data_IF_695119904759
#
_entry.id   IF_695119904759
#
_cell.length_a   1.000
_cell.length_b   1.000
_cell.length_c   1.000
_cell.angle_alpha   90.00
_cell.angle_beta   90.00
_cell.angle_gamma   90.00
#
_symmetry.space_group_name_H-M   'P 1'
#
loop_
_entity.id
_entity.type
_entity.pdbx_description
1 polymer ?
#
# COMPACT_ATOMS: atom_id res chain seq x y z
N UNK A 1 15.54 -16.36 -2.54
CA UNK A 1 14.94 -16.62 -1.05
C UNK A 1 13.72 -16.00 -1.43
N UNK A 2 12.45 -15.68 -1.76
CA UNK A 2 11.31 -15.05 -2.00
C UNK A 2 10.61 -15.13 -0.29
N UNK A 3 10.64 -13.98 0.22
CA UNK A 3 9.41 -13.82 0.94
C UNK A 3 8.06 -13.45 0.62
N UNK A 4 7.07 -14.46 0.84
CA UNK A 4 5.70 -14.50 0.83
C UNK A 4 4.92 -13.56 1.66
N UNK A 5 4.04 -12.58 1.42
CA UNK A 5 3.59 -11.53 2.28
C UNK A 5 2.10 -12.01 2.01
N UNK A 6 1.46 -13.06 2.77
CA UNK A 6 0.04 -13.46 2.77
C UNK A 6 -0.86 -12.15 3.18
N UNK A 7 -1.89 -11.46 2.59
CA UNK A 7 -2.88 -10.49 3.18
C UNK A 7 -3.98 -11.52 3.52
N UNK A 8 -4.56 -11.45 4.98
CA UNK A 8 -5.36 -11.84 6.21
C UNK A 8 -6.96 -12.28 5.06
N UNK A 9 -7.71 -11.54 4.28
CA UNK A 9 -8.72 -11.64 3.47
C UNK A 9 -8.97 -10.80 1.99
N UNK A 10 -7.65 -11.33 0.84
CA UNK A 10 -7.73 -11.37 -0.27
C UNK A 10 -7.30 -12.20 -1.46
N UNK A 11 -7.55 -12.49 -2.69
CA UNK A 11 -7.57 -13.45 -3.36
C UNK A 11 -5.88 -13.90 -3.92
N UNK A 12 -5.36 -14.81 -3.03
CA UNK A 12 -4.14 -15.59 -3.64
C UNK A 12 -3.52 -14.74 -5.12
N UNK A 13 -2.42 -13.90 -5.00
CA UNK A 13 -1.66 -13.48 -5.72
C UNK A 13 -0.38 -14.57 -6.36
N UNK A 14 -0.23 -15.06 -7.81
CA UNK A 14 0.55 -16.31 -7.35
C UNK A 14 1.96 -16.30 -7.56
N UNK A 15 2.28 -17.32 -6.18
CA UNK A 15 3.63 -17.16 -6.32
C UNK A 15 4.25 -18.03 -7.88
N UNK A 16 5.63 -17.29 -7.69
CA UNK A 16 6.64 -17.74 -8.99
C UNK A 16 7.03 -19.21 -8.88
N UNK A 17 6.04 -19.88 -9.70
CA UNK A 17 6.32 -21.63 -9.26
C UNK A 17 7.38 -21.40 -10.83
N UNK A 18 8.38 -21.77 -10.66
CA UNK A 18 9.83 -22.02 -11.88
C UNK A 18 9.89 -23.46 -11.37
N UNK A 19 9.91 -24.85 -12.43
CA UNK A 19 10.26 -26.03 -11.76
C UNK A 19 11.67 -26.38 -12.07
N UNK A 20 11.98 -26.76 -10.92
CA UNK A 20 13.23 -27.26 -10.76
C UNK A 20 13.73 -28.13 -11.73
N UNK A 21 14.97 -28.30 -12.11
CA UNK A 21 14.90 -29.53 -12.89
C UNK A 21 15.54 -30.80 -12.33
N UNK A 22 14.52 -31.95 -12.59
CA UNK A 22 15.44 -33.30 -11.95
C UNK A 22 16.36 -33.73 -11.67
N UNK A 23 17.36 -33.74 -11.19
CA UNK A 23 18.83 -33.68 -10.39
C UNK A 23 18.43 -35.01 -9.64
N UNK A 24 19.04 -36.66 -10.66
CA UNK A 24 19.27 -37.70 -9.87
C UNK A 24 19.79 -37.78 -7.90
N UNK A 25 19.10 -38.62 -7.30
CA UNK A 25 19.52 -38.79 -5.67
C UNK A 25 20.79 -38.32 -5.86
N UNK A 26 21.71 -37.87 -5.07
CA UNK A 26 23.06 -37.91 -4.00
C UNK A 26 22.05 -37.51 -2.53
N UNK A 27 21.88 -38.40 -1.77
CA UNK A 27 21.48 -38.34 -0.26
C UNK A 27 22.91 -36.75 0.13
N UNK A 28 22.56 -35.78 -0.21
CA UNK A 28 23.18 -34.64 0.36
C UNK A 28 21.71 -34.33 1.61
N UNK A 29 23.19 -34.47 2.74
CA UNK A 29 22.54 -34.39 4.38
C UNK A 29 21.83 -33.23 4.03
N UNK A 30 20.53 -33.06 3.84
CA UNK A 30 19.53 -31.68 3.76
C UNK A 30 19.58 -30.93 5.30
N UNK A 31 20.16 -29.74 5.43
CA UNK A 31 20.31 -29.35 7.02
C UNK A 31 18.45 -29.19 7.78
N UNK A 32 18.38 -29.68 8.87
CA UNK A 32 16.57 -29.82 9.12
C UNK A 32 16.47 -27.98 9.17
N UNK A 33 15.35 -27.28 8.97
CA UNK A 33 14.83 -26.13 8.67
C UNK A 33 14.95 -25.66 10.19
N UNK A 34 14.93 -26.52 11.36
CA UNK A 34 15.17 -26.09 12.82
C UNK A 34 16.52 -25.30 13.01
N UNK A 35 17.43 -26.64 12.21
CA UNK A 35 18.71 -25.84 12.53
C UNK A 35 19.52 -24.67 11.92
N UNK A 36 18.79 -24.33 10.72
CA UNK A 36 19.19 -22.92 9.44
C UNK A 36 18.40 -22.15 10.60
N UNK A 37 19.09 -21.03 11.68
CA UNK A 37 19.05 -19.69 12.06
C UNK A 37 19.37 -18.59 10.96
N UNK A 38 18.39 -17.34 10.87
CA UNK A 38 18.00 -16.11 10.43
C UNK A 38 18.75 -15.38 11.93
N UNK A 39 19.59 -14.50 11.64
CA UNK A 39 19.92 -13.13 12.86
C UNK A 39 19.95 -11.99 12.17
N UNK A 40 18.91 -11.32 12.78
CA UNK A 40 18.44 -9.68 12.00
C UNK A 40 19.78 -8.96 12.54
N UNK A 41 20.84 -8.21 11.44
CA UNK A 41 21.59 -7.64 11.34
C UNK A 41 21.81 -5.82 11.60
N UNK A 42 20.70 -5.45 10.79
CA UNK A 42 20.07 -4.43 11.10
C UNK A 42 18.44 -4.33 10.83
N UNK A 43 17.79 -3.81 11.70
CA UNK A 43 16.20 -4.10 11.31
C UNK A 43 15.81 -2.81 10.29
N UNK A 44 14.48 -3.46 10.32
CA UNK A 44 13.57 -2.04 9.49
C UNK A 44 13.76 -1.10 9.94
N UNK A 45 13.48 -0.49 8.83
CA UNK A 45 13.63 1.03 9.24
C UNK A 45 12.18 2.23 9.90
N UNK A 46 11.35 1.34 8.57
CA UNK A 46 10.06 1.94 8.61
C UNK A 46 8.68 0.81 9.39
N UNK A 47 9.42 -0.14 9.99
CA UNK A 47 8.93 -0.95 10.73
C UNK A 47 9.06 -2.17 11.81
N UNK A 48 9.03 -3.08 12.05
CA UNK A 48 9.68 -3.99 13.02
C UNK A 48 9.27 -5.54 12.78
N UNK A 49 10.16 -6.71 13.09
CA UNK A 49 9.93 -8.51 12.71
C UNK A 49 9.50 -8.68 14.05
N UNK A 50 8.50 -9.28 13.95
CA UNK A 50 7.89 -10.23 15.23
C UNK A 50 7.68 -11.45 15.38
N UNK A 51 7.54 -12.26 15.99
CA UNK A 51 7.62 -13.14 15.90
C UNK A 51 5.88 -14.09 16.80
N UNK A 52 4.76 -14.69 16.17
CA UNK A 52 3.59 -15.03 16.83
C UNK A 52 3.60 -16.14 18.00
N UNK A 53 3.46 -15.87 19.00
CA UNK A 53 3.25 -17.23 20.47
C UNK A 53 2.36 -17.32 20.23
N UNK A 54 1.89 -18.32 20.37
CA UNK A 54 0.47 -18.74 21.13
C UNK A 54 0.64 -18.60 22.79
N UNK A 55 -0.36 -18.27 23.17
CA UNK A 55 -0.57 -18.50 25.05
C UNK A 55 -0.42 -19.48 25.29
N UNK A 56 -0.39 -20.04 26.63
CA UNK A 56 -0.45 -21.51 27.32
C UNK A 56 -2.28 -21.97 27.19
N UNK A 57 -3.00 -21.11 27.14
CA UNK A 57 -4.44 -21.74 26.65
C UNK A 57 -5.44 -21.20 25.42
N UNK A 58 -6.14 -22.39 24.95
CA UNK A 58 -6.43 -21.96 23.71
C UNK A 58 -7.54 -20.57 23.40
N UNK A 59 -8.00 -19.74 25.08
CA UNK A 59 -8.58 -19.45 24.95
C UNK A 59 -8.05 -17.44 25.16
N UNK A 60 -6.52 -17.47 25.08
CA UNK A 60 -5.56 -16.49 25.59
C UNK A 60 -5.32 -15.97 23.79
N UNK A 61 -5.48 -14.69 23.36
CA UNK A 61 -5.08 -14.01 21.83
C UNK A 61 -3.19 -14.38 22.05
N UNK A 62 -3.51 -14.80 20.61
CA UNK A 62 -1.93 -14.98 20.17
C UNK A 62 -0.80 -13.68 20.11
N UNK A 63 0.61 -13.70 20.81
CA UNK A 63 1.14 -12.46 21.03
C UNK A 63 2.16 -12.09 20.18
N UNK A 64 2.76 -11.51 20.15
CA UNK A 64 3.43 -10.62 19.42
C UNK A 64 4.10 -10.07 19.36
N UNK A 65 5.82 -10.72 19.87
CA UNK A 65 6.86 -10.22 20.46
C UNK A 65 7.95 -9.84 19.69
N UNK A 66 8.74 -8.77 19.44
CA UNK A 66 9.49 -8.66 19.13
C UNK A 66 10.81 -9.57 18.64
N UNK A 67 11.50 -10.14 17.85
CA UNK A 67 12.46 -10.60 17.20
C UNK A 67 13.51 -10.40 16.77
N UNK A 68 14.60 -10.96 17.16
CA UNK A 68 16.10 -10.55 16.09
C UNK A 68 16.75 -11.86 15.66
N UNK A 69 16.41 -13.23 16.13
CA UNK A 69 16.58 -14.46 15.22
C UNK A 69 15.79 -15.12 15.76
N UNK A 70 15.61 -15.82 14.56
CA UNK A 70 14.31 -16.86 13.96
C UNK A 70 14.58 -18.05 13.77
N UNK A 71 14.44 -19.30 13.67
CA UNK A 71 14.77 -20.68 12.60
C UNK A 71 13.97 -20.37 11.35
N UNK A 72 14.46 -20.94 9.97
CA UNK A 72 13.90 -21.54 9.39
C UNK A 72 11.90 -21.98 9.30
N UNK A 73 12.13 -22.93 10.65
CA UNK A 73 10.83 -23.72 10.53
C UNK A 73 9.76 -22.37 11.34
N UNK A 74 10.10 -21.69 11.71
CA UNK A 74 9.43 -20.47 12.14
C UNK A 74 8.81 -19.67 11.18
N UNK A 75 9.63 -19.16 9.74
CA UNK A 75 9.46 -18.74 8.97
C UNK A 75 8.35 -19.82 8.06
N UNK A 76 8.59 -21.08 8.03
CA UNK A 76 7.64 -22.32 7.00
C UNK A 76 6.71 -21.98 7.89
N UNK A 77 6.34 -22.27 8.57
CA UNK A 77 5.16 -22.04 9.71
C UNK A 77 4.42 -20.60 9.58
N UNK A 78 4.88 -19.73 8.93
CA UNK A 78 4.09 -18.11 8.89
C UNK A 78 4.10 -17.80 10.25
N UNK A 79 4.97 -18.05 10.86
CA UNK A 79 4.95 -17.40 12.36
C UNK A 79 5.82 -16.00 12.76
N UNK A 80 6.68 -15.80 11.17
CA UNK A 80 7.73 -14.48 11.55
C UNK A 80 6.80 -13.62 10.96
N UNK A 81 6.28 -12.60 11.40
CA UNK A 81 5.64 -11.30 10.73
C UNK A 81 6.19 -10.03 10.74
N UNK A 82 5.98 -9.00 9.45
CA UNK A 82 6.56 -7.93 9.47
C UNK A 82 5.57 -6.91 9.75
N UNK A 83 5.91 -6.51 11.06
CA UNK A 83 4.69 -5.00 11.12
C UNK A 83 4.75 -3.64 10.62
N UNK A 84 4.36 -2.91 9.64
CA UNK A 84 4.88 -1.67 9.64
C UNK A 84 4.16 -0.56 10.01
N UNK A 85 5.14 0.32 10.76
CA UNK A 85 4.91 1.46 11.49
C UNK A 85 4.52 2.85 10.97
N UNK A 86 4.96 2.99 9.93
CA UNK A 86 5.27 4.40 9.02
C UNK A 86 4.70 4.56 7.92
N UNK A 87 3.10 4.93 7.75
CA UNK A 87 2.70 4.86 6.56
C UNK A 87 2.95 5.74 5.68
N UNK A 88 4.19 6.31 5.50
CA UNK A 88 4.47 7.61 4.36
C UNK A 88 5.28 6.84 3.92
N UNK A 89 6.04 5.43 4.39
CA UNK A 89 7.22 4.65 3.75
C UNK A 89 6.42 3.26 2.73
N UNK A 90 6.49 3.35 1.63
CA UNK A 90 6.14 2.44 0.83
C UNK A 90 7.45 1.22 0.70
N UNK A 91 8.56 1.33 1.10
CA UNK A 91 9.49 0.07 1.23
C UNK A 91 10.49 0.24 2.31
N UNK A 92 10.72 -0.74 2.95
CA UNK A 92 11.70 -0.85 4.04
C UNK A 92 12.74 -1.83 3.42
N UNK A 93 13.69 -2.03 4.38
CA UNK A 93 14.57 -2.75 4.10
C UNK A 93 15.45 -3.50 5.25
N UNK A 94 15.57 -4.68 5.28
CA UNK A 94 16.46 -4.69 6.50
C UNK A 94 17.78 -6.05 6.06
N UNK A 95 18.87 -6.49 6.94
CA UNK A 95 19.58 -6.98 6.52
C UNK A 95 19.85 -8.31 7.78
N UNK A 96 20.19 -9.79 7.19
CA UNK A 96 20.50 -10.69 8.23
C UNK A 96 21.48 -11.75 7.65
N UNK A 97 22.27 -12.09 8.88
CA UNK A 97 22.83 -13.44 8.44
C UNK A 97 21.96 -14.55 8.72
N UNK A 98 22.55 -16.12 8.16
CA UNK A 98 22.01 -17.08 8.06
C UNK A 98 23.17 -17.86 8.34
N UNK A 99 22.51 -18.96 9.58
CA UNK A 99 23.75 -19.84 9.94
C UNK A 99 22.91 -21.39 10.06
N UNK A 100 23.50 -22.45 9.75
CA UNK A 100 22.84 -23.94 9.19
C UNK A 100 23.70 -25.36 10.20
N UNK A 101 24.50 -24.49 10.52
CA UNK A 101 25.50 -25.29 11.84
C UNK A 101 26.16 -26.07 10.79
N UNK A 102 26.41 -26.25 9.59
CA UNK A 102 27.43 -26.77 8.70
C UNK A 102 28.06 -25.72 7.82
N UNK A 103 29.22 -25.19 7.48
CA UNK A 103 29.60 -24.43 7.03
C UNK A 103 29.95 -23.35 7.56
N UNK A 104 30.63 -22.62 6.71
CA UNK A 104 30.72 -20.58 6.97
C UNK A 104 28.88 -20.03 6.85
N UNK A 105 28.72 -18.76 7.90
CA UNK A 105 27.52 -18.30 7.81
C UNK A 105 27.37 -17.58 6.30
N UNK A 106 26.14 -17.22 6.31
CA UNK A 106 25.80 -16.26 5.26
C UNK A 106 25.87 -15.37 5.42
N UNK A 107 26.47 -14.08 5.64
CA UNK A 107 26.58 -12.81 6.27
C UNK A 107 26.12 -11.51 5.23
N UNK A 108 24.93 -10.86 5.95
CA UNK A 108 24.83 -9.68 5.32
C UNK A 108 23.45 -8.99 4.06
N UNK A 109 23.00 -10.33 4.09
CA UNK A 109 21.67 -10.58 3.18
C UNK A 109 20.91 -9.58 3.34
N UNK A 110 21.01 -9.06 2.15
CA UNK A 110 19.64 -7.72 2.25
C UNK A 110 18.25 -8.09 2.06
N UNK A 111 17.68 -7.60 2.30
CA UNK A 111 15.86 -8.18 2.41
C UNK A 111 15.34 -6.86 1.90
N UNK A 112 14.29 -6.75 0.89
CA UNK A 112 13.73 -5.90 0.87
C UNK A 112 12.32 -5.50 0.94
N UNK A 113 11.50 -5.24 1.56
CA UNK A 113 10.53 -4.99 1.68
C UNK A 113 9.38 -4.22 0.87
N UNK A 114 8.10 -4.63 0.39
CA UNK A 114 7.44 -3.20 -0.63
C UNK A 114 5.70 -3.42 0.19
N UNK A 115 5.56 -2.58 0.75
CA UNK A 115 4.42 -2.60 1.26
C UNK A 115 3.27 -1.76 0.66
N UNK A 116 2.46 -2.49 0.57
CA UNK A 116 1.27 -2.60 -0.32
C UNK A 116 0.18 -1.41 0.58
N UNK A 117 -0.37 -0.80 -0.21
CA UNK A 117 -1.82 0.03 0.64
C UNK A 117 -2.89 -0.44 0.61
N UNK A 118 -3.75 -0.79 2.13
CA UNK A 118 -4.93 -1.12 1.71
C UNK A 118 -6.12 -0.18 0.93
N UNK A 119 -5.67 1.28 1.18
CA UNK A 119 -6.57 1.86 0.40
C UNK A 119 -5.63 3.33 -0.10
N UNK A 120 -6.53 4.09 -1.14
CA UNK A 120 -5.96 5.21 -2.40
C UNK A 120 -5.10 6.23 -1.28
N UNK A 121 -4.72 6.77 -1.27
CA UNK A 121 -4.60 8.03 -0.61
C UNK A 121 -4.41 9.23 -1.25
N UNK A 122 -5.82 9.67 -0.93
CA UNK A 122 -6.38 10.90 -1.53
C UNK A 122 -6.18 11.94 -0.95
N UNK A 123 -4.99 12.82 -1.08
CA UNK A 123 -5.26 14.27 -0.24
C UNK A 123 -6.03 15.30 -1.36
N UNK A 124 -6.96 15.87 -0.08
CA UNK A 124 -7.76 17.26 -1.37
C UNK A 124 -7.83 18.48 -0.18
N UNK A 125 -7.48 19.24 -0.71
CA UNK A 125 -7.53 20.91 -0.04
C UNK A 125 -8.42 21.02 -0.58
N UNK A 126 -8.84 22.24 0.77
CA UNK A 126 -9.53 23.14 0.40
C UNK A 126 -10.01 24.11 -0.65
N UNK A 127 -11.29 24.67 -1.52
CA UNK A 127 -11.11 26.08 -2.28
C UNK A 127 -12.36 26.51 -2.06
N UNK A 128 -12.20 28.21 -2.18
CA UNK A 128 -13.13 28.70 -2.57
C UNK A 128 -13.01 29.10 -4.13
N UNK A 129 -14.75 29.38 -4.96
CA UNK A 129 -14.53 29.73 -6.09
C UNK A 129 -15.75 30.68 -6.01
N UNK A 130 -15.04 31.48 -6.96
CA UNK A 130 -15.72 33.47 -6.90
C UNK A 130 -17.05 33.09 -6.99
N UNK A 131 -18.12 33.80 -6.51
CA UNK A 131 -19.93 34.03 -7.49
C UNK A 131 -19.48 34.17 -9.26
N UNK A 132 -20.10 33.61 -9.91
CA UNK A 132 -20.28 33.35 -11.17
C UNK A 132 -18.87 32.54 -11.82
N UNK A 133 -17.47 32.94 -10.78
CA UNK A 133 -16.48 32.37 -11.50
C UNK A 133 -16.40 30.64 -11.60
N UNK A 134 -15.32 30.05 -12.17
CA UNK A 134 -14.96 28.38 -12.70
C UNK A 134 -13.44 28.16 -11.64
N UNK A 135 -13.51 27.01 -10.94
CA UNK A 135 -12.29 26.37 -10.95
C UNK A 135 -12.34 25.20 -11.30
N UNK A 136 -10.91 24.67 -11.69
CA UNK A 136 -10.55 23.45 -12.50
C UNK A 136 -10.18 22.61 -11.38
N UNK A 137 -10.44 21.02 -10.89
CA UNK A 137 -10.65 20.06 -10.21
C UNK A 137 -8.92 19.70 -10.59
N UNK A 138 -8.00 20.39 -10.49
CA UNK A 138 -6.32 19.75 -10.96
C UNK A 138 -5.68 20.25 -9.86
N UNK A 139 -4.68 18.82 -9.56
CA UNK A 139 -3.36 18.98 -8.75
C UNK A 139 -2.72 20.68 -8.76
N UNK A 140 -2.72 21.15 -7.34
CA UNK A 140 -2.88 20.02 -5.98
C UNK A 140 -3.98 20.25 -5.39
N UNK A 141 -5.14 20.60 -5.97
CA UNK A 141 -6.37 20.81 -5.01
C UNK A 141 -6.90 19.21 -4.62
N UNK A 142 -6.87 18.33 -5.58
CA UNK A 142 -6.89 16.65 -5.70
C UNK A 142 -5.45 15.97 -5.93
N UNK A 143 -5.08 15.02 -4.92
CA UNK A 143 -3.70 14.70 -5.29
C UNK A 143 -3.68 13.21 -4.72
N UNK A 144 -3.90 11.80 -5.61
CA UNK A 144 -3.21 10.75 -5.20
C UNK A 144 -1.94 10.65 -4.84
N UNK A 145 -1.25 10.12 -3.74
CA UNK A 145 -0.30 10.18 -3.50
C UNK A 145 0.46 8.78 -3.75
N UNK A 146 1.50 7.86 -3.40
CA UNK A 146 2.21 7.02 -3.45
C UNK A 146 2.73 6.43 -4.96
N UNK A 147 3.62 5.50 -4.76
CA UNK A 147 4.09 5.19 -6.42
C UNK A 147 3.11 4.07 -7.14
N UNK A 148 2.08 3.41 -6.25
CA UNK A 148 1.29 2.16 -7.33
C UNK A 148 0.04 2.76 -7.78
N UNK A 149 -0.51 4.11 -7.70
CA UNK A 149 -1.53 4.48 -7.91
C UNK A 149 -1.91 5.74 -9.30
N UNK A 150 -0.80 6.14 -9.48
CA UNK A 150 -1.13 7.02 -10.61
C UNK A 150 -0.79 6.42 -12.18
N UNK A 151 -0.24 5.71 -12.29
CA UNK A 151 -0.77 4.61 -13.06
C UNK A 151 -1.90 3.86 -13.29
N UNK A 152 -2.67 3.93 -12.53
CA UNK A 152 -4.12 2.65 -12.08
C UNK A 152 -5.01 3.62 -13.42
N UNK A 153 -5.67 2.55 -14.53
CA UNK A 153 -5.89 3.16 -16.00
C UNK A 153 -7.30 3.95 -15.11
N UNK A 154 -7.82 2.87 -14.58
CA UNK A 154 -9.33 2.44 -14.37
C UNK A 154 -9.74 3.29 -12.65
N UNK A 155 -9.15 4.30 -12.40
CA UNK A 155 -8.88 5.09 -11.51
C UNK A 155 -10.76 6.08 -11.51
N UNK A 156 -11.49 5.65 -10.82
CA UNK A 156 -12.55 6.69 -10.61
C UNK A 156 -12.76 7.11 -9.06
N UNK A 157 -13.10 8.55 -9.15
CA UNK A 157 -13.32 9.36 -8.15
C UNK A 157 -15.01 9.56 -7.79
N UNK A 158 -15.66 9.57 -6.66
CA UNK A 158 -16.55 9.84 -6.35
C UNK A 158 -16.92 10.58 -5.69
N UNK A 159 -17.99 12.09 -5.42
CA UNK A 159 -18.17 12.95 -4.91
C UNK A 159 -19.22 12.36 -4.17
N UNK A 160 -18.98 12.20 -2.27
CA UNK A 160 -19.81 11.49 -1.48
C UNK A 160 -20.71 12.89 -1.26
N UNK A 161 -20.11 14.00 -0.87
CA UNK A 161 -21.15 14.75 -0.33
C UNK A 161 -20.91 16.43 -1.98
N UNK A 162 -22.40 16.05 -2.34
CA UNK A 162 -22.40 17.37 -3.68
C UNK A 162 -22.10 18.86 -3.26
N UNK A 163 -21.53 19.68 -3.98
CA UNK A 163 -20.92 21.31 -3.33
C UNK A 163 -22.34 21.51 -2.57
N UNK A 164 -22.16 22.37 -1.48
CA UNK A 164 -23.45 23.38 -1.12
C UNK A 164 -24.06 24.33 -1.71
N UNK A 165 -23.08 25.01 -2.61
CA UNK A 165 -23.21 26.03 -3.65
C UNK A 165 -22.47 25.45 -5.30
N UNK A 166 -23.52 25.53 -6.04
CA UNK A 166 -22.54 25.38 -7.50
C UNK A 166 -22.75 23.84 -7.69
N UNK A 167 -22.40 23.46 -9.08
CA UNK A 167 -22.41 22.04 -9.58
C UNK A 167 -20.99 21.90 -10.18
N UNK A 168 -20.63 20.40 -9.26
CA UNK A 168 -19.56 20.34 -10.12
C UNK A 168 -19.94 19.64 -11.99
N UNK A 169 -18.91 20.20 -12.79
CA UNK A 169 -19.47 19.56 -14.08
C UNK A 169 -17.77 19.36 -14.93
N UNK A 170 -18.29 18.46 -16.42
CA UNK A 170 -17.31 18.15 -17.24
C UNK A 170 -16.72 19.69 -17.96
N UNK A 171 -15.66 19.62 -18.38
CA UNK A 171 -15.42 20.79 -19.27
C UNK A 171 -15.78 21.25 -20.68
N UNK A 172 -15.96 19.49 -20.87
CA UNK A 172 -15.98 19.48 -22.64
C UNK A 172 -17.70 19.16 -22.42
N UNK A 173 -18.43 18.95 -21.36
CA UNK A 173 -19.81 18.66 -21.90
C UNK A 173 -20.43 18.96 -20.46
N UNK A 174 -21.42 20.05 -21.23
CA UNK A 174 -22.15 21.05 -20.12
C UNK A 174 -23.39 20.31 -20.29
N UNK A 175 -23.45 19.17 -19.75
CA UNK A 175 -24.42 18.48 -19.63
C UNK A 175 -25.34 18.72 -18.15
N UNK A 176 -26.67 19.51 -17.64
CA UNK A 176 -27.82 19.84 -17.00
C UNK A 176 -27.46 19.33 -16.01
N UNK A 177 -26.70 18.86 -14.97
CA UNK A 177 -25.86 18.04 -14.07
C UNK A 177 -25.13 18.12 -12.96
N UNK A 178 -25.20 18.08 -12.07
CA UNK A 178 -24.04 17.68 -11.23
C UNK A 178 -23.34 16.41 -11.28
N UNK A 179 -21.83 16.50 -11.59
CA UNK A 179 -20.87 15.73 -11.57
C UNK A 179 -21.21 14.98 -10.40
N UNK A 180 -21.13 13.61 -10.15
CA UNK A 180 -20.95 13.06 -9.10
C UNK A 180 -20.24 11.73 -9.16
N UNK A 181 -19.13 11.59 -10.11
CA UNK A 181 -17.99 10.46 -10.55
C UNK A 181 -17.16 11.14 -11.94
N UNK A 182 -16.17 10.80 -12.10
CA UNK A 182 -14.68 11.41 -12.69
C UNK A 182 -13.96 10.43 -12.46
N UNK A 183 -13.40 10.45 -13.26
CA UNK A 183 -11.48 9.72 -13.58
C UNK A 183 -10.55 10.32 -12.90
N UNK A 184 -9.44 9.62 -12.35
CA UNK A 184 -8.37 10.18 -11.91
C UNK A 184 -7.34 10.89 -13.23
N UNK A 185 -7.94 10.46 -14.25
CA UNK A 185 -7.11 11.25 -15.52
C UNK A 185 -7.83 12.24 -15.95
N UNK A 186 -8.93 12.13 -15.94
CA UNK A 186 -9.63 13.50 -15.90
C UNK A 186 -8.56 14.91 -14.83
N UNK A 187 -9.03 14.41 -14.13
CA UNK A 187 -8.19 15.37 -12.62
C UNK A 187 -6.24 16.08 -13.40
N UNK A 188 -6.04 14.87 -13.50
CA UNK A 188 -4.46 15.14 -14.28
C UNK A 188 -4.39 15.91 -15.76
N UNK A 189 -5.24 15.92 -16.48
CA UNK A 189 -5.50 16.79 -17.91
C UNK A 189 -6.57 17.71 -17.58
N UNK A 190 -7.07 18.10 -16.51
CA UNK A 190 -7.43 19.56 -16.37
C UNK A 190 -6.08 20.52 -16.82
N UNK A 191 -6.74 21.53 -17.30
CA UNK A 191 -6.26 22.61 -17.87
C UNK A 191 -5.07 22.26 -19.37
N UNK A 192 -5.62 21.17 -20.02
CA UNK A 192 -5.51 20.52 -21.39
C UNK A 192 -6.66 20.57 -21.44
N UNK A 193 -7.06 20.78 -23.08
CA UNK A 193 -9.06 20.61 -23.33
C UNK A 193 -9.74 19.34 -22.66
N UNK A 194 -9.62 18.70 -21.98
CA UNK A 194 -9.86 17.69 -21.64
C UNK A 194 -10.30 17.21 -19.85
N UNK A 195 -10.80 18.51 -19.46
CA UNK A 195 -10.51 18.52 -17.37
C UNK A 195 -11.80 19.02 -17.10
N UNK A 196 -12.10 19.04 -15.95
CA UNK A 196 -13.42 18.56 -15.12
C UNK A 196 -12.87 20.57 -14.38
N UNK A 197 -14.32 21.30 -14.05
CA UNK A 197 -14.30 22.64 -13.75
C UNK A 197 -15.77 22.48 -12.78
N UNK A 198 -15.82 23.25 -11.76
CA UNK A 198 -17.05 23.90 -11.21
C UNK A 198 -17.51 24.86 -11.62
N UNK A 199 -18.93 25.21 -11.54
CA UNK A 199 -19.43 26.10 -12.10
C UNK A 199 -20.69 26.82 -10.84
N UNK A 200 -20.93 28.11 -10.81
CA UNK A 200 -22.00 28.67 -9.91
C UNK A 200 -23.13 29.00 -10.50
N UNK A 201 -24.62 28.66 -10.30
CA UNK A 201 -25.38 30.06 -10.81
C UNK A 201 -25.95 30.54 -9.74
N UNK A 202 -25.31 32.12 -9.43
CA UNK A 202 -26.32 32.86 -9.10
C UNK A 202 -26.30 33.32 -7.59
N UNK A 203 -26.32 34.60 -6.50
CA UNK A 203 -25.54 35.25 -5.95
C UNK A 203 -26.04 34.55 -4.44
N UNK A 204 -25.26 33.87 -3.52
CA UNK A 204 -25.41 33.85 -2.20
C UNK A 204 -24.24 33.68 -1.37
N UNK A 205 -23.51 34.54 -0.52
CA UNK A 205 -22.74 33.85 0.16
C UNK A 205 -20.77 33.46 -0.10
N UNK A 206 -19.88 33.83 0.40
CA UNK A 206 -18.68 33.42 0.38
C UNK A 206 -18.34 32.44 1.69
N UNK A 207 -18.81 30.92 1.71
CA UNK A 207 -18.87 30.00 2.14
C UNK A 207 -17.33 28.87 1.90
N UNK A 208 -16.20 28.58 2.26
CA UNK A 208 -15.44 27.55 2.55
C UNK A 208 -16.07 26.25 2.30
N UNK A 209 -16.09 25.19 0.83
CA UNK A 209 -17.07 24.20 1.15
C UNK A 209 -15.78 23.36 1.24
N UNK A 210 -16.08 22.54 2.36
CA UNK A 210 -15.47 21.28 2.67
C UNK A 210 -15.84 20.27 1.60
N UNK A 211 -15.52 19.39 1.08
CA UNK A 211 -15.17 18.12 -0.04
C UNK A 211 -15.45 16.83 0.94
N UNK A 212 -16.08 16.39 1.56
CA UNK A 212 -15.28 14.93 2.23
C UNK A 212 -15.40 14.17 0.79
N UNK A 213 -14.20 13.40 0.96
CA UNK A 213 -14.10 12.03 -0.30
C UNK A 213 -13.39 10.75 0.77
#
# INVERSE_FOLDING_TARGET
MCVCVKERDGPSVACCESPLPSVDQAAQEAVPPADIVFSVKSPPSAGYLVMVSHGASVDEPPRLDPVHSFPQEAVDAGLVLYLHSRPEAWRDTFSLDVTSGLGAPLEGILMELEVLPTAIPLEAQNFSVPEGGTRTLAPPLLRVTGPYFPTLPSLNLQVLEPPQHGALQREEQAQDGTLSTFSWKEVQLSGRPRGCAVAHPWAQSEEPQKFPV
#
